data_IF_808762722290
#
_entry.id   IF_808762722290
#
_cell.length_a   1.000
_cell.length_b   1.000
_cell.length_c   1.000
_cell.angle_alpha   90.00
_cell.angle_beta   90.00
_cell.angle_gamma   90.00
#
_symmetry.space_group_name_H-M   'P 1'
#
loop_
_entity.id
_entity.type
_entity.pdbx_description
1 polymer ?
#
# COMPACT_ATOMS: atom_id res chain seq x y z
N UNK A 1 -11.15 43.42 -15.56
CA UNK A 1 -10.00 42.61 -15.32
C UNK A 1 -9.98 42.03 -14.46
N UNK A 2 -10.87 41.82 -13.10
CA UNK A 2 -10.95 40.88 -11.82
C UNK A 2 -11.59 39.76 -12.62
N UNK A 3 -13.01 40.02 -13.26
CA UNK A 3 -13.40 38.76 -13.81
C UNK A 3 -12.65 37.66 -14.56
N UNK A 4 -11.67 38.12 -15.53
CA UNK A 4 -10.65 37.43 -16.18
C UNK A 4 -9.27 36.84 -15.19
N UNK A 5 -9.35 37.39 -14.23
CA UNK A 5 -8.44 36.57 -13.12
C UNK A 5 -9.26 35.47 -12.62
N UNK A 6 -10.45 35.40 -12.29
CA UNK A 6 -11.76 34.82 -10.95
C UNK A 6 -11.47 33.07 -11.98
N UNK A 7 -12.06 33.63 -13.38
CA UNK A 7 -12.21 32.69 -14.61
C UNK A 7 -11.11 31.55 -14.72
N UNK A 8 -9.40 32.24 -14.52
CA UNK A 8 -8.27 31.49 -14.96
C UNK A 8 -8.28 31.24 -13.63
N UNK A 9 -8.49 31.59 -12.65
CA UNK A 9 -7.99 30.95 -11.38
C UNK A 9 -8.97 29.66 -11.58
N UNK A 10 -10.51 29.57 -11.92
CA UNK A 10 -11.30 28.31 -11.58
C UNK A 10 -10.56 27.42 -12.64
N UNK A 11 -9.84 27.80 -13.92
CA UNK A 11 -9.71 26.67 -15.25
C UNK A 11 -8.59 26.30 -14.13
N UNK A 12 -7.78 26.88 -13.90
CA UNK A 12 -5.99 26.36 -13.13
C UNK A 12 -6.72 25.59 -12.52
N UNK A 13 -7.96 25.67 -10.88
CA UNK A 13 -8.38 25.27 -10.18
C UNK A 13 -9.25 23.65 -10.31
N UNK A 14 -9.69 23.70 -11.80
CA UNK A 14 -10.49 22.44 -12.37
C UNK A 14 -9.19 21.47 -12.76
N UNK A 15 -8.30 21.99 -13.16
CA UNK A 15 -6.64 21.13 -13.42
C UNK A 15 -6.76 19.17 -12.95
N UNK A 16 -6.93 18.77 -13.38
CA UNK A 16 -6.70 16.93 -12.36
C UNK A 16 -5.45 17.48 -12.04
N UNK A 17 -4.28 17.70 -12.04
CA UNK A 17 -2.80 17.84 -11.24
C UNK A 17 -2.99 18.77 -10.19
N UNK A 18 -3.74 20.06 -10.00
CA UNK A 18 -3.98 20.81 -9.29
C UNK A 18 -4.46 20.83 -8.26
N UNK A 19 -4.06 19.99 -6.64
CA UNK A 19 -4.44 19.60 -5.70
C UNK A 19 -4.94 20.68 -4.74
N UNK A 20 -6.83 21.35 -4.48
CA UNK A 20 -6.67 21.90 -3.45
C UNK A 20 -6.94 20.99 -2.22
N UNK A 21 -6.15 21.70 -1.16
CA UNK A 21 -6.48 20.91 0.16
C UNK A 21 -7.13 20.94 0.68
N UNK A 22 -8.47 20.80 0.44
CA UNK A 22 -9.85 20.40 0.91
C UNK A 22 -10.67 19.58 0.01
N UNK A 23 -10.26 19.08 -1.32
CA UNK A 23 -10.78 18.19 -2.37
C UNK A 23 -10.01 17.07 -2.27
N UNK A 24 -10.99 16.01 -1.50
CA UNK A 24 -10.27 14.94 -1.62
C UNK A 24 -10.32 14.92 -3.06
N UNK A 25 -9.38 14.95 -3.87
CA UNK A 25 -9.15 14.20 -5.39
C UNK A 25 -9.75 12.92 -5.43
N UNK A 26 -10.72 12.50 -6.35
CA UNK A 26 -11.19 10.51 -6.10
C UNK A 26 -9.70 10.25 -6.40
N UNK A 27 -9.32 9.59 -5.45
CA UNK A 27 -8.76 8.32 -5.37
C UNK A 27 -9.38 6.80 -5.64
N UNK A 28 -9.48 5.90 -6.65
CA UNK A 28 -10.14 5.09 -6.80
C UNK A 28 -9.11 4.24 -5.58
N UNK A 29 -9.94 3.50 -5.37
CA UNK A 29 -9.55 2.66 -3.74
C UNK A 29 -10.20 1.89 -3.85
N UNK A 30 -9.84 0.24 -3.09
CA UNK A 30 -10.58 -0.64 -2.57
C UNK A 30 -10.77 -0.94 -0.65
N UNK A 31 -11.36 -1.43 -0.27
CA UNK A 31 -11.64 -1.55 1.37
C UNK A 31 -10.53 -2.20 1.23
N UNK A 32 -9.15 -1.77 2.77
CA UNK A 32 -8.49 -2.57 3.85
C UNK A 32 -9.25 -3.82 4.17
N UNK A 33 -10.18 -3.84 4.43
CA UNK A 33 -11.38 -4.90 5.71
C UNK A 33 -10.74 -4.48 7.01
N UNK A 34 -10.87 -3.53 7.33
CA UNK A 34 -10.27 -2.83 8.57
C UNK A 34 -11.39 -1.13 8.60
N UNK A 35 -12.69 -1.52 9.27
CA UNK A 35 -13.15 -0.08 8.97
C UNK A 35 -12.59 1.11 9.73
N UNK A 36 -11.67 1.31 10.49
CA UNK A 36 -11.20 1.53 11.47
C UNK A 36 -10.19 2.66 10.54
N UNK A 37 -9.29 1.45 9.38
CA UNK A 37 -8.47 1.75 8.79
C UNK A 37 -9.03 2.81 7.50
N UNK A 38 -9.72 1.96 7.08
CA UNK A 38 -10.84 2.78 5.70
C UNK A 38 -11.24 4.26 6.16
N UNK A 39 -12.20 4.74 7.57
CA UNK A 39 -11.85 5.68 7.70
C UNK A 39 -10.62 6.62 7.78
N UNK A 40 -9.72 6.68 8.13
CA UNK A 40 -7.99 7.00 8.80
C UNK A 40 -7.81 7.16 6.86
N UNK A 41 -7.47 6.19 6.24
CA UNK A 41 -7.31 6.93 4.29
C UNK A 41 -8.06 7.40 3.92
N UNK A 42 -7.52 8.02 2.73
CA UNK A 42 -8.08 8.93 1.76
C UNK A 42 -8.96 8.14 0.74
N UNK A 43 -9.71 8.06 0.56
CA UNK A 43 -10.65 7.75 -0.48
C UNK A 43 -11.08 6.07 0.08
N UNK A 44 -10.97 5.76 1.76
CA UNK A 44 -11.54 5.12 2.65
C UNK A 44 -11.32 3.42 2.10
N UNK A 45 -9.92 3.68 2.09
CA UNK A 45 -9.41 2.51 1.61
C UNK A 45 -7.91 2.37 0.75
N UNK A 46 -6.78 1.27 0.37
CA UNK A 46 -5.83 1.42 0.39
C UNK A 46 -5.88 1.91 -1.72
N UNK A 47 -4.99 2.68 -2.28
CA UNK A 47 -5.02 3.08 -3.35
C UNK A 47 -5.13 1.91 -4.60
N UNK A 48 -5.89 1.67 -5.28
CA UNK A 48 -6.30 0.89 -6.73
C UNK A 48 -4.92 0.87 -7.30
N UNK A 49 -3.88 2.05 -7.45
CA UNK A 49 -3.02 2.08 -8.29
C UNK A 49 -1.99 2.58 -7.43
N UNK A 50 -0.32 2.56 -7.97
CA UNK A 50 0.68 3.30 -6.90
C UNK A 50 0.80 2.70 -6.12
N UNK A 51 2.42 3.35 -5.69
CA UNK A 51 2.86 2.67 -4.58
C UNK A 51 2.95 3.14 -3.06
N UNK A 52 2.52 2.34 -2.37
CA UNK A 52 2.06 2.01 -0.10
C UNK A 52 3.69 1.92 0.33
N UNK A 53 4.12 2.53 0.99
CA UNK A 53 5.28 2.10 1.96
C UNK A 53 5.05 1.66 3.28
N UNK A 54 5.17 0.79 3.54
CA UNK A 54 4.88 0.09 4.77
C UNK A 54 6.27 0.22 5.78
N UNK A 55 6.52 1.07 6.83
CA UNK A 55 6.86 1.51 7.35
C UNK A 55 7.64 0.76 8.51
N UNK A 56 8.44 -0.45 9.00
CA UNK A 56 8.35 -1.11 10.31
C UNK A 56 9.69 -1.40 11.10
N UNK A 57 9.56 -1.45 12.31
CA UNK A 57 11.25 -1.94 13.32
C UNK A 57 11.65 -2.83 12.69
N UNK A 58 11.12 -3.94 12.13
CA UNK A 58 11.13 -5.50 11.87
C UNK A 58 10.20 -5.89 10.96
N UNK A 59 10.52 -6.92 10.37
CA UNK A 59 9.59 -7.78 9.39
C UNK A 59 8.90 -9.08 10.71
N UNK A 60 7.77 -9.32 10.10
CA UNK A 60 7.21 -10.46 11.21
C UNK A 60 6.60 -9.75 12.48
N UNK A 61 6.09 -8.37 12.12
CA UNK A 61 5.57 -7.65 13.06
C UNK A 61 3.72 -8.29 13.00
N UNK A 62 3.48 -8.73 12.12
CA UNK A 62 2.12 -8.78 11.64
C UNK A 62 1.54 -7.60 10.28
N UNK A 63 3.09 -7.29 9.42
CA UNK A 63 2.92 -6.24 8.36
C UNK A 63 1.84 -7.20 7.52
N UNK A 64 2.20 -8.60 7.38
CA UNK A 64 1.29 -9.01 6.11
C UNK A 64 -0.52 -9.15 6.42
N UNK A 65 -0.98 -9.14 8.24
CA UNK A 65 -2.13 -9.40 8.63
C UNK A 65 -3.53 -8.03 8.38
N UNK A 66 -2.20 -6.93 7.92
CA UNK A 66 -2.55 -5.82 7.42
C UNK A 66 -3.08 -5.63 5.91
N UNK A 67 -2.94 -6.34 4.92
CA UNK A 67 -3.01 -6.68 3.89
C UNK A 67 -3.31 -7.90 3.56
N UNK A 68 -3.60 -8.73 4.48
CA UNK A 68 -4.61 -10.19 4.19
C UNK A 68 -6.14 -9.79 3.55
N UNK A 69 -7.00 -9.42 4.12
CA UNK A 69 -8.04 -8.98 3.67
C UNK A 69 -8.05 -8.56 2.48
N UNK A 70 -7.48 -7.76 1.84
CA UNK A 70 -6.97 -7.21 0.49
C UNK A 70 -6.76 -7.97 -0.32
N UNK A 71 -5.25 -8.42 -0.06
CA UNK A 71 -4.98 -9.96 -0.99
C UNK A 71 -5.94 -10.93 -1.46
N UNK A 72 -6.76 -11.16 -0.11
CA UNK A 72 -7.74 -12.17 -0.46
C UNK A 72 -9.37 -11.38 -1.38
N UNK A 73 -9.12 -10.34 -1.34
CA UNK A 73 -10.18 -9.53 -2.59
C UNK A 73 -9.60 -9.67 -3.53
N UNK A 74 -8.29 -9.06 -3.60
CA UNK A 74 -8.06 -8.79 -5.18
C UNK A 74 -7.14 -9.87 -5.85
N UNK A 75 -6.98 -10.94 -5.24
CA UNK A 75 -6.73 -12.27 -5.92
C UNK A 75 -7.85 -13.03 -6.68
N UNK A 76 -9.03 -12.77 -6.27
CA UNK A 76 -10.15 -13.10 -6.82
C UNK A 76 -11.03 -12.46 -7.70
N UNK A 77 -9.95 -10.94 -8.06
CA UNK A 77 -11.05 -10.28 -9.74
C UNK A 77 -10.37 -10.71 -10.35
N UNK A 78 -11.82 -10.61 -11.40
CA UNK A 78 -11.40 -10.75 -12.77
C UNK A 78 -11.45 -9.20 -13.98
N UNK A 79 -10.84 -9.15 -14.53
CA UNK A 79 -9.93 -10.23 -15.07
C UNK A 79 -9.04 -10.59 -14.50
N UNK A 80 -8.35 -12.02 -14.19
CA UNK A 80 -7.31 -12.60 -12.95
C UNK A 80 -6.29 -11.91 -13.49
N UNK A 81 -5.31 -11.05 -12.22
CA UNK A 81 -3.79 -10.95 -12.46
C UNK A 81 -3.29 -11.34 -11.19
N UNK A 82 -1.80 -11.56 -11.39
CA UNK A 82 -1.08 -12.15 -10.28
C UNK A 82 -0.78 -11.39 -9.13
N UNK A 83 -0.74 -11.97 -8.00
CA UNK A 83 -0.14 -11.29 -6.78
C UNK A 83 1.04 -11.84 -6.42
N UNK A 84 2.02 -10.88 -6.68
CA UNK A 84 3.66 -11.41 -6.90
C UNK A 84 4.25 -10.56 -5.82
N UNK A 85 4.89 -11.45 -4.94
CA UNK A 85 5.45 -10.87 -3.99
C UNK A 85 7.05 -11.66 -3.93
N UNK A 86 8.10 -10.49 -3.50
CA UNK A 86 9.17 -10.82 -4.13
C UNK A 86 10.15 -10.56 -2.95
N UNK A 87 10.99 -11.49 -2.93
CA UNK A 87 12.10 -11.96 -1.56
C UNK A 87 11.65 -11.23 -0.26
N UNK A 88 10.54 -12.19 0.05
CA UNK A 88 9.59 -12.42 1.34
C UNK A 88 10.47 -13.03 2.40
N UNK A 89 10.68 -12.11 3.25
CA UNK A 89 12.12 -12.68 4.47
C UNK A 89 11.67 -13.79 4.83
N UNK A 90 10.51 -14.77 4.82
CA UNK A 90 10.29 -15.88 5.20
C UNK A 90 9.27 -16.81 4.12
N UNK A 91 9.17 -17.82 4.67
CA UNK A 91 8.56 -19.22 3.50
C UNK A 91 6.97 -18.62 3.71
N UNK A 92 6.26 -18.06 2.56
CA UNK A 92 4.82 -17.78 2.79
C UNK A 92 3.94 -18.89 3.32
N UNK A 93 3.38 -19.17 4.54
CA UNK A 93 2.94 -20.53 4.49
C UNK A 93 1.47 -20.54 3.99
N UNK A 94 1.28 -21.25 3.35
CA UNK A 94 0.06 -21.28 2.05
C UNK A 94 -1.33 -21.85 2.86
N UNK A 95 -0.96 -22.69 3.68
CA UNK A 95 -2.82 -22.72 4.29
C UNK A 95 -3.05 -22.13 5.54
N UNK A 96 -2.17 -21.04 5.85
CA UNK A 96 -2.14 -19.99 6.56
C UNK A 96 -3.29 -18.95 5.20
N UNK A 97 -2.52 -18.67 4.63
CA UNK A 97 -3.00 -17.61 3.04
C UNK A 97 -4.45 -18.21 2.74
N UNK A 98 -4.43 -19.55 2.44
CA UNK A 98 -5.70 -19.72 2.06
C UNK A 98 -6.89 -19.63 3.08
N UNK A 99 -6.76 -19.81 4.37
CA UNK A 99 -7.72 -20.18 5.81
C UNK A 99 -7.97 -18.49 5.71
N UNK A 100 -6.95 -17.46 4.72
CA UNK A 100 -7.42 -16.21 5.14
C UNK A 100 -8.12 -15.64 3.81
N UNK A 101 -8.58 -16.50 2.46
CA UNK A 101 -9.28 -16.49 1.37
C UNK A 101 -8.27 -15.92 0.35
N UNK A 102 -7.00 -16.08 0.42
CA UNK A 102 -6.49 -15.87 -1.03
C UNK A 102 -6.65 -17.17 -1.80
N UNK A 103 -6.47 -16.21 -2.78
CA UNK A 103 -6.15 -17.22 -4.02
C UNK A 103 -4.88 -18.03 -4.39
N UNK A 104 -4.61 -18.83 -3.87
CA UNK A 104 -3.06 -19.67 -4.05
C UNK A 104 -2.59 -19.78 -5.41
N UNK A 105 -3.54 -20.29 -6.45
CA UNK A 105 -3.01 -20.10 -7.73
C UNK A 105 -3.10 -18.64 -8.44
N UNK A 106 -3.37 -17.76 -7.64
CA UNK A 106 -2.87 -16.34 -8.24
C UNK A 106 -1.38 -15.89 -7.86
N UNK A 107 -0.70 -16.56 -6.58
CA UNK A 107 0.70 -16.07 -6.49
C UNK A 107 1.42 -17.07 -6.99
N UNK A 108 2.08 -15.49 -7.08
CA UNK A 108 3.50 -15.34 -7.37
C UNK A 108 4.46 -15.12 -6.58
N UNK A 109 5.97 -15.85 -6.16
CA UNK A 109 6.58 -16.18 -5.21
C UNK A 109 8.21 -16.12 -5.99
N UNK A 110 8.23 -14.57 -5.92
CA UNK A 110 9.85 -14.06 -6.70
C UNK A 110 10.88 -14.31 -5.93
N UNK A 111 11.78 -15.25 -5.71
CA UNK A 111 13.13 -14.87 -5.28
C UNK A 111 14.49 -14.99 -6.16
N UNK A 112 15.08 -13.53 -5.43
CA UNK A 112 16.15 -13.07 -6.80
C UNK A 112 17.09 -12.09 -6.26
N UNK A 113 18.31 -11.99 -6.74
CA UNK A 113 19.43 -11.45 -5.97
C UNK A 113 19.21 -9.49 -6.64
N UNK A 114 18.11 -9.55 -7.14
CA UNK A 114 17.53 -8.25 -7.99
C UNK A 114 16.67 -7.85 -7.90
N UNK A 115 16.10 -7.90 -6.46
CA UNK A 115 14.64 -7.81 -5.98
C UNK A 115 14.06 -6.34 -6.47
N UNK A 116 14.66 -4.98 -6.20
CA UNK A 116 14.03 -4.24 -6.31
C UNK A 116 13.86 -4.05 -8.28
N UNK A 117 14.44 -4.99 -9.16
CA UNK A 117 14.26 -4.79 -10.35
C UNK A 117 12.76 -5.79 -10.55
N UNK A 118 13.43 -7.01 -9.87
CA UNK A 118 11.65 -7.49 -10.29
C UNK A 118 10.83 -7.54 -9.87
N UNK A 119 10.47 -6.04 -8.48
CA UNK A 119 9.11 -5.69 -8.27
C UNK A 119 9.43 -4.92 -9.17
N UNK A 120 10.05 -3.62 -9.75
CA UNK A 120 9.51 -3.12 -10.79
C UNK A 120 9.00 -3.29 -12.32
N UNK A 121 9.69 -4.67 -12.85
CA UNK A 121 9.31 -5.60 -13.95
C UNK A 121 7.64 -6.10 -13.36
N UNK A 122 7.61 -6.48 -12.12
CA UNK A 122 6.53 -6.62 -11.81
C UNK A 122 5.08 -6.25 -11.65
N UNK A 123 5.06 -4.50 -11.21
CA UNK A 123 4.46 -3.32 -11.28
C UNK A 123 4.52 -3.08 -12.47
N UNK A 124 5.38 -3.02 -13.62
CA UNK A 124 5.43 -2.09 -14.83
C UNK A 124 4.32 -3.16 -15.72
N UNK A 125 4.28 -4.53 -15.89
CA UNK A 125 3.68 -5.15 -16.23
C UNK A 125 2.12 -5.63 -17.20
N UNK A 126 1.45 -5.11 -16.10
CA UNK A 126 0.09 -4.81 -16.42
C UNK A 126 -0.44 -6.09 -15.81
N UNK A 127 0.39 -7.18 -16.17
CA UNK A 127 0.01 -8.69 -15.17
C UNK A 127 -0.39 -8.85 -14.36
N UNK A 128 0.21 -7.64 -13.04
CA UNK A 128 -0.35 -7.53 -11.30
C UNK A 128 -1.18 -6.95 -11.36
N UNK A 129 -1.70 -7.48 -10.26
CA UNK A 129 -3.00 -6.68 -9.55
C UNK A 129 -2.57 -6.40 -7.88
N UNK A 130 -1.55 -6.95 -7.41
CA UNK A 130 -0.56 -6.48 -6.45
C UNK A 130 0.43 -7.13 -6.83
N UNK A 131 1.94 -5.98 -6.33
CA UNK A 131 3.10 -6.69 -5.88
C UNK A 131 3.66 -6.36 -4.91
N UNK A 132 3.80 -7.18 -4.11
CA UNK A 132 4.84 -6.35 -2.67
C UNK A 132 6.09 -7.19 -2.56
N UNK A 133 6.86 -6.33 -2.09
CA UNK A 133 8.46 -6.30 -2.15
C UNK A 133 9.04 -6.11 -0.58
N UNK A 134 9.71 -6.53 0.22
CA UNK A 134 10.63 -6.49 1.32
C UNK A 134 12.06 -6.01 1.00
N UNK A 135 12.07 -4.61 0.57
CA UNK A 135 13.44 -3.69 0.22
C UNK A 135 13.54 -2.87 1.20
N UNK A 136 14.35 -3.26 2.28
CA UNK A 136 14.56 -2.16 3.69
C UNK A 136 15.21 -1.32 3.19
N UNK A 137 15.87 -1.50 2.17
CA UNK A 137 16.95 0.09 1.90
C UNK A 137 16.75 0.86 0.95
N UNK A 138 15.52 0.36 0.19
CA UNK A 138 15.54 1.46 -1.28
C UNK A 138 15.46 2.85 -0.46
N UNK A 139 16.59 3.17 -1.83
CA UNK A 139 16.86 4.50 -1.97
C UNK A 139 15.49 5.57 -2.83
N UNK A 140 14.99 6.61 -2.78
CA UNK A 140 14.33 7.58 -2.62
C UNK A 140 14.31 7.73 -4.15
N UNK A 141 15.04 7.27 -5.00
CA UNK A 141 15.34 7.16 -6.50
C UNK A 141 14.49 5.83 -7.14
N UNK A 142 14.91 4.84 -6.21
CA UNK A 142 14.48 3.96 -6.72
C UNK A 142 12.33 3.54 -6.17
N UNK A 143 12.37 4.40 -4.70
CA UNK A 143 11.07 4.21 -4.55
C UNK A 143 10.09 4.89 -5.84
N UNK A 144 10.95 6.17 -6.52
CA UNK A 144 10.22 7.11 -7.45
C UNK A 144 9.76 6.39 -9.18
N UNK A 145 10.84 5.24 -8.85
CA UNK A 145 10.81 3.99 -10.21
C UNK A 145 9.78 3.37 -10.14
N UNK A 146 9.48 2.76 -8.87
CA UNK A 146 8.34 2.02 -8.05
C UNK A 146 7.19 2.50 -8.30
N UNK A 147 6.78 3.88 -7.77
CA UNK A 147 6.11 4.95 -7.88
C UNK A 147 5.39 4.48 -9.33
N UNK A 148 6.28 5.08 -10.59
CA UNK A 148 6.04 5.14 -11.68
C UNK A 148 5.58 4.03 -12.17
N UNK A 149 6.28 2.90 -11.88
CA UNK A 149 5.87 1.38 -12.57
C UNK A 149 4.48 1.28 -12.33
N UNK A 150 4.01 1.23 -10.66
CA UNK A 150 2.97 0.91 -10.47
C UNK A 150 2.05 1.74 -11.15
N UNK A 151 2.05 2.99 -11.25
CA UNK A 151 1.08 3.81 -11.75
C UNK A 151 1.04 3.64 -13.24
N UNK A 152 1.82 2.83 -14.43
CA UNK A 152 2.09 2.61 -15.16
C UNK A 152 1.20 1.41 -15.83
N UNK A 153 1.51 0.47 -14.82
CA UNK A 153 0.83 -1.10 -14.69
C UNK A 153 -0.33 -1.18 -13.85
N UNK A 154 -0.61 -0.16 -13.56
CA UNK A 154 -2.31 -0.05 -12.84
C UNK A 154 -2.62 -1.03 -11.49
N UNK A 155 -1.53 -1.15 -11.07
CA UNK A 155 -1.27 -2.47 -9.90
C UNK A 155 -0.82 -1.32 -8.45
N UNK A 156 -1.19 -2.43 -7.42
CA UNK A 156 -0.99 -1.68 -6.42
C UNK A 156 0.39 -2.68 -5.98
N UNK A 157 1.30 -1.69 -5.78
CA UNK A 157 2.57 -1.91 -5.15
C UNK A 157 2.60 -1.23 -3.86
N UNK A 158 3.33 -2.72 -3.04
CA UNK A 158 3.70 -2.33 -1.87
C UNK A 158 5.04 -2.39 -1.35
N UNK A 159 5.62 -1.72 -0.46
CA UNK A 159 7.09 -2.05 -0.38
C UNK A 159 7.15 -1.68 1.09
N UNK A 160 7.76 -2.85 2.01
CA UNK A 160 7.94 -2.90 3.34
C UNK A 160 9.43 -2.05 3.19
N UNK A 161 9.38 -1.55 4.21
CA UNK A 161 10.98 -0.97 4.38
C UNK A 161 11.13 -0.56 6.15
N UNK A 162 12.79 -0.46 6.67
CA UNK A 162 13.10 0.11 7.67
C UNK A 162 12.06 1.17 8.42
N UNK A 163 11.81 1.43 9.30
CA UNK A 163 11.11 2.61 10.12
C UNK A 163 11.98 4.13 10.18
N UNK A 164 13.84 3.37 9.93
CA UNK A 164 14.82 4.26 10.48
C UNK A 164 14.38 5.49 8.81
N UNK A 165 13.73 4.92 8.15
CA UNK A 165 13.65 5.77 6.56
C UNK A 165 12.42 6.88 6.73
N UNK A 166 11.34 6.83 7.90
CA UNK A 166 10.10 7.55 8.58
C UNK A 166 10.35 9.13 8.43
N UNK A 167 11.58 9.72 8.43
CA UNK A 167 11.84 11.11 8.23
C UNK A 167 11.86 11.80 7.24
N UNK A 168 12.25 10.64 6.32
CA UNK A 168 12.82 10.64 4.77
C UNK A 168 11.82 11.44 3.45
N UNK A 169 11.77 12.69 2.80
CA UNK A 169 10.93 12.55 2.04
C UNK A 169 10.79 11.13 0.84
N UNK A 170 9.51 11.08 0.76
CA UNK A 170 9.24 9.65 -0.09
C UNK A 170 8.42 9.95 -1.51
N UNK A 171 8.43 9.85 -2.87
CA UNK A 171 7.72 10.11 -3.89
C UNK A 171 6.30 9.26 -3.68
N UNK A 172 6.36 7.91 -2.52
CA UNK A 172 5.30 7.23 -2.72
C UNK A 172 3.91 8.04 -2.43
N UNK A 173 2.92 7.41 -2.90
CA UNK A 173 1.39 7.57 -2.48
C UNK A 173 0.99 7.96 -1.63
N UNK A 174 0.90 6.63 -0.61
CA UNK A 174 0.75 6.40 0.34
C UNK A 174 1.99 6.23 1.46
N UNK A 175 2.34 6.47 2.68
CA UNK A 175 3.13 5.72 3.77
C UNK A 175 2.68 5.89 4.73
N UNK A 176 2.96 4.56 5.59
CA UNK A 176 2.23 4.19 7.03
C UNK A 176 3.20 3.86 7.78
N UNK A 177 3.68 4.07 8.99
CA UNK A 177 4.17 3.40 9.80
C UNK A 177 3.48 2.29 11.02
N UNK A 178 4.11 1.42 10.39
CA UNK A 178 3.59 -0.04 11.20
C UNK A 178 4.23 -0.08 12.39
N UNK A 179 3.87 -0.07 13.92
CA UNK A 179 4.33 -0.49 14.69
C UNK A 179 3.82 -1.73 15.70
N UNK A 180 4.55 -2.75 16.43
CA UNK A 180 3.98 -3.72 17.05
C UNK A 180 2.89 -3.30 18.04
N UNK A 181 1.74 -3.74 18.43
CA UNK A 181 0.97 -3.25 19.88
C UNK A 181 0.11 -4.42 20.25
N UNK A 182 0.64 -4.69 21.50
CA UNK A 182 -0.02 -5.85 22.07
C UNK A 182 -0.88 -5.34 23.64
N UNK A 183 -2.07 -6.22 23.42
CA UNK A 183 -3.16 -4.90 24.46
C UNK A 183 -4.40 -6.03 25.32
N UNK A 184 -4.14 -6.37 26.19
CA UNK A 184 -5.02 -7.42 27.00
C UNK A 184 -4.39 -8.95 26.09
N UNK A 185 -3.31 -9.22 25.97
CA UNK A 185 -3.10 -10.37 25.08
C UNK A 185 -3.53 -10.66 23.93
N UNK A 186 -3.86 -9.08 23.38
CA UNK A 186 -4.36 -9.46 21.83
C UNK A 186 -3.62 -8.94 20.94
N UNK A 187 -2.86 -9.32 19.98
CA UNK A 187 -1.75 -8.99 19.37
C UNK A 187 -2.30 -7.63 18.23
N UNK A 188 -1.75 -6.81 17.71
CA UNK A 188 -2.13 -6.26 16.99
C UNK A 188 -1.13 -4.89 16.41
N UNK A 189 -1.48 -4.03 15.63
CA UNK A 189 -0.65 -3.00 15.41
C UNK A 189 -1.26 -0.94 15.64
N UNK A 190 -0.32 -0.64 15.61
CA UNK A 190 -0.96 1.14 15.49
C UNK A 190 -0.07 1.89 14.32
N UNK A 191 -0.96 2.62 13.60
CA UNK A 191 -0.51 2.51 12.10
C UNK A 191 -0.58 4.40 12.37
N UNK A 192 0.30 4.73 11.83
CA UNK A 192 0.15 6.09 11.67
C UNK A 192 0.89 6.52 10.38
N UNK A 193 -0.13 7.18 9.42
CA UNK A 193 -0.24 7.87 8.05
C UNK A 193 0.64 8.96 8.09
N UNK A 194 1.96 8.92 7.56
CA UNK A 194 3.56 9.48 7.61
C UNK A 194 3.30 10.93 6.36
N UNK A 195 2.60 10.09 5.41
CA UNK A 195 2.40 10.53 4.20
C UNK A 195 0.69 10.50 3.46
N UNK A 196 -0.24 10.79 3.35
CA UNK A 196 -1.04 10.89 2.34
C UNK A 196 -1.87 12.00 1.98
N UNK A 197 -2.70 11.92 0.72
CA UNK A 197 -3.11 13.18 0.47
C UNK A 197 -4.41 13.35 1.11
N UNK A 198 -4.64 13.68 2.36
CA UNK A 198 -5.61 13.99 3.10
C UNK A 198 -5.99 12.69 3.82
N UNK A 199 -6.59 12.46 4.69
CA UNK A 199 -6.77 11.48 5.78
C UNK A 199 -6.68 12.14 7.26
N UNK A 200 -6.59 10.40 8.19
CA UNK A 200 -7.04 11.27 9.76
C UNK A 200 -4.79 11.52 9.81
N UNK A 201 -4.70 12.51 11.13
CA UNK A 201 -2.82 12.55 11.55
C UNK A 201 -3.35 11.96 12.99
N UNK A 202 -4.31 11.23 12.92
CA UNK A 202 -4.22 10.22 14.33
C UNK A 202 -4.12 8.92 14.16
N UNK A 203 -3.28 8.39 15.35
CA UNK A 203 -3.35 6.78 14.91
C UNK A 203 -4.27 6.40 14.89
N UNK A 204 -4.27 4.84 14.28
CA UNK A 204 -4.86 4.05 13.83
C UNK A 204 -4.76 2.76 14.67
N UNK A 205 -5.13 2.59 15.68
CA UNK A 205 -4.97 0.57 16.65
C UNK A 205 -6.12 -0.05 15.80
N UNK A 206 -4.94 -1.28 15.34
CA UNK A 206 -5.70 -2.49 14.76
C UNK A 206 -5.20 -3.53 15.78
N UNK A 207 -6.30 -4.58 16.21
CA UNK A 207 -5.79 -5.76 16.95
C UNK A 207 -6.26 -6.93 15.48
N UNK A 208 -5.72 -8.06 15.77
CA UNK A 208 -5.75 -9.28 14.93
C UNK A 208 -6.37 -10.05 15.59
N UNK A 209 -7.78 -11.06 14.73
CA UNK A 209 -7.83 -12.09 15.32
C UNK A 209 -6.98 -13.54 15.48
N UNK A 210 -6.62 -13.44 17.13
CA UNK A 210 -6.33 -14.88 16.84
C UNK A 210 -6.23 -15.79 15.33
N UNK A 211 -5.11 -16.23 14.42
CA UNK A 211 -5.65 -17.13 13.62
C UNK A 211 -6.28 -18.54 13.86
N UNK A 212 -7.34 -18.71 13.35
CA UNK A 212 -8.34 -19.98 13.95
C UNK A 212 -7.40 -21.06 13.89
N UNK A 213 -6.98 -21.55 14.97
CA UNK A 213 -6.03 -22.96 15.33
C UNK A 213 -6.89 -24.33 14.22
#
# INVERSE_FOLDING_TARGET
>A
MLETHEKQLEELLAHPSVWRGRSRAAVETFPTGFAALDAGLPGGGWPRHGLVEILTPQPGIGELYLLLPALAALSRLLPARWCTWVSPPHEPFAPALAAHGVALDRMLIVRTHLPLWAHEQALRSGACEVALAWLPRASPRAVRRLQLAAEQGRALGVLYRSQKFASEASPAMLRVLLEPRVEAGKHGARLSLIKSRGGSREPIDLTWAPAAA
#
